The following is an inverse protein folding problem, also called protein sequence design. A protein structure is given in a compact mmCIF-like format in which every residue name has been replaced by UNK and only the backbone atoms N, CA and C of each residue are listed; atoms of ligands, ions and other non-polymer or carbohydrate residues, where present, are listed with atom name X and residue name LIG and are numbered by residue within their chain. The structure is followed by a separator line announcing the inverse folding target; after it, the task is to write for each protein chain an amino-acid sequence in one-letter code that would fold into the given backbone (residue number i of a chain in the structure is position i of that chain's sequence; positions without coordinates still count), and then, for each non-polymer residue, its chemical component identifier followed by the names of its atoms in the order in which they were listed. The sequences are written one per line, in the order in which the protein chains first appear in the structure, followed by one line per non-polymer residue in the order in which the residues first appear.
data_IF_516388520875
#
_entry.id   IF_516388520875
#
_cell.length_a   1.000
_cell.length_b   1.000
_cell.length_c   1.000
_cell.angle_alpha   90.00
_cell.angle_beta   90.00
_cell.angle_gamma   90.00
#
_symmetry.space_group_name_H-M   'P 1'
#
loop_
_entity.id
_entity.type
_entity.pdbx_description
1 polymer ?
#
# COMPACT_ATOMS: atom_id res chain seq x y z
N UNK A 1 1.74 19.91 -22.19
CA UNK A 1 0.31 19.86 -21.11
C UNK A 1 0.36 19.13 -20.99
N UNK A 2 0.10 18.65 -19.67
CA UNK A 2 -1.07 17.75 -19.05
C UNK A 2 -2.60 18.05 -19.52
N UNK A 3 -3.31 17.42 -20.35
CA UNK A 3 -4.75 17.87 -20.63
C UNK A 3 -5.41 17.29 -18.98
N UNK A 4 -6.06 18.78 -18.55
CA UNK A 4 -6.19 17.59 -16.93
C UNK A 4 -8.12 17.22 -17.33
N UNK A 5 -8.05 16.47 -16.46
CA UNK A 5 -9.05 15.18 -16.54
C UNK A 5 -10.72 15.97 -16.50
N UNK A 6 -11.92 16.23 -17.16
CA UNK A 6 -12.90 16.85 -17.14
C UNK A 6 -13.28 15.80 -15.67
N UNK A 7 -14.54 17.15 -15.28
CA UNK A 7 -14.91 16.64 -14.27
C UNK A 7 -15.77 15.24 -14.00
N UNK A 8 -16.35 14.66 -15.20
CA UNK A 8 -17.43 13.55 -15.38
C UNK A 8 -16.13 12.45 -15.67
N UNK A 9 -15.08 12.47 -15.95
CA UNK A 9 -13.65 11.69 -16.04
C UNK A 9 -12.96 11.40 -14.75
N UNK A 10 -13.43 12.37 -13.76
CA UNK A 10 -12.75 11.85 -12.50
C UNK A 10 -14.14 11.35 -11.35
N UNK A 11 -14.79 11.69 -11.37
CA UNK A 11 -16.12 11.25 -10.89
C UNK A 11 -15.95 9.66 -11.58
N UNK A 12 -15.76 9.05 -12.90
CA UNK A 12 -16.48 7.90 -13.51
C UNK A 12 -15.00 6.99 -12.26
N UNK A 13 -13.84 7.94 -12.70
CA UNK A 13 -12.46 6.97 -12.22
C UNK A 13 -12.75 6.59 -10.46
N UNK A 14 -12.97 7.82 -10.15
CA UNK A 14 -13.26 7.58 -8.33
C UNK A 14 -14.21 6.44 -8.06
N UNK A 15 -15.40 6.74 -8.86
CA UNK A 15 -16.55 5.42 -8.27
C UNK A 15 -15.97 3.87 -8.58
N UNK A 16 -15.02 4.16 -9.74
CA UNK A 16 -14.54 2.45 -10.02
C UNK A 16 -13.53 2.35 -9.19
N UNK A 17 -13.16 3.00 -8.68
CA UNK A 17 -11.86 2.94 -7.91
C UNK A 17 -12.13 2.57 -6.79
N UNK A 18 -13.33 3.28 -5.87
CA UNK A 18 -14.51 3.05 -5.02
C UNK A 18 -14.64 1.63 -4.91
N UNK A 19 -15.31 1.15 -6.18
CA UNK A 19 -15.85 -0.28 -6.65
C UNK A 19 -15.11 -1.25 -5.70
N UNK A 20 -14.15 -1.07 -7.08
CA UNK A 20 -12.58 -1.91 -6.95
C UNK A 20 -12.14 -2.04 -5.23
N UNK A 21 -12.18 -1.22 -4.45
CA UNK A 21 -11.53 -1.05 -2.99
C UNK A 21 -12.36 -2.06 -2.13
N UNK A 22 -13.77 -1.69 -2.66
CA UNK A 22 -14.91 -2.28 -2.00
C UNK A 22 -14.84 -3.88 -2.47
N UNK A 23 -14.79 -4.31 -3.52
CA UNK A 23 -14.99 -5.63 -4.25
C UNK A 23 -13.93 -6.22 -3.17
N UNK A 24 -12.62 -5.57 -3.97
CA UNK A 24 -11.20 -6.19 -2.94
C UNK A 24 -11.04 -6.47 -1.25
N UNK A 25 -11.96 -5.80 -0.93
CA UNK A 25 -12.17 -5.93 0.94
C UNK A 25 -12.97 -7.07 1.04
N UNK A 26 -14.32 -6.73 0.47
CA UNK A 26 -15.48 -8.03 0.82
C UNK A 26 -14.57 -9.29 0.24
N UNK A 27 -14.04 -9.42 -1.33
CA UNK A 27 -13.22 -11.09 -0.72
C UNK A 27 -12.49 -11.14 -0.15
N UNK A 28 -11.72 -10.16 0.68
CA UNK A 28 -10.32 -10.45 1.99
C UNK A 28 -11.66 -10.86 2.80
N UNK A 29 -12.49 -10.25 3.08
CA UNK A 29 -13.34 -10.70 4.50
C UNK A 29 -13.86 -12.03 4.42
N UNK A 30 -14.31 -12.28 3.58
CA UNK A 30 -14.75 -13.73 2.95
C UNK A 30 -14.04 -14.39 3.12
N UNK A 31 -12.66 -14.25 2.34
CA UNK A 31 -11.86 -15.38 2.92
C UNK A 31 -11.27 -15.50 4.30
N UNK A 32 -11.02 -14.41 4.90
CA UNK A 32 -10.66 -14.61 6.52
C UNK A 32 -12.07 -15.08 7.64
N UNK A 33 -13.26 -14.93 6.80
CA UNK A 33 -14.29 -15.45 7.69
C UNK A 33 -14.12 -16.93 7.43
N UNK A 34 -14.13 -17.43 6.61
CA UNK A 34 -13.93 -19.16 6.04
C UNK A 34 -12.66 -19.77 6.11
N UNK A 35 -11.25 -19.06 6.44
CA UNK A 35 -10.30 -19.25 6.07
C UNK A 35 -8.80 -19.08 7.45
N UNK A 36 -9.13 -18.15 8.10
CA UNK A 36 -8.79 -17.16 9.04
C UNK A 36 -7.82 -18.34 9.89
N UNK A 37 -8.27 -19.07 10.72
CA UNK A 37 -7.50 -20.27 11.54
C UNK A 37 -6.56 -20.84 10.56
N UNK A 38 -6.84 -21.07 9.49
CA UNK A 38 -6.19 -22.00 8.50
C UNK A 38 -4.97 -21.18 7.99
N UNK A 39 -5.12 -19.67 7.48
CA UNK A 39 -4.04 -19.05 6.93
C UNK A 39 -3.51 -19.14 8.60
N UNK A 40 -3.42 -18.47 9.61
CA UNK A 40 -2.96 -18.53 10.78
C UNK A 40 -1.65 -19.40 11.15
N UNK A 41 -2.73 -20.94 11.03
CA UNK A 41 -1.63 -21.87 11.32
C UNK A 41 -0.94 -22.08 10.42
N UNK A 42 -1.01 -21.63 8.81
CA UNK A 42 0.06 -22.30 7.98
C UNK A 42 1.19 -21.12 8.12
N UNK A 43 0.74 -19.90 8.29
CA UNK A 43 1.57 -18.72 7.88
C UNK A 43 2.84 -19.14 9.21
N UNK A 44 2.14 -19.10 10.68
CA UNK A 44 3.22 -19.06 11.80
C UNK A 44 4.17 -20.07 11.53
N UNK A 45 3.71 -21.37 10.80
CA UNK A 45 4.84 -22.50 10.37
C UNK A 45 5.64 -22.25 9.45
N UNK A 46 5.51 -21.26 8.65
CA UNK A 46 6.66 -20.91 7.47
C UNK A 46 7.82 -20.28 7.95
N UNK A 47 8.63 -20.65 7.70
CA UNK A 47 10.38 -19.87 7.45
C UNK A 47 10.08 -18.85 7.05
N UNK A 48 11.13 -17.76 7.55
CA UNK A 48 10.96 -16.66 6.99
C UNK A 48 11.22 -16.47 5.14
N UNK A 49 12.16 -17.21 4.58
CA UNK A 49 12.41 -17.59 3.18
C UNK A 49 10.96 -18.31 2.97
N UNK A 50 10.39 -18.96 3.23
CA UNK A 50 8.68 -19.54 2.72
C UNK A 50 7.80 -18.20 2.62
N UNK A 51 7.85 -17.37 3.51
CA UNK A 51 7.03 -16.45 3.70
C UNK A 51 7.98 -15.45 2.93
N UNK A 52 8.64 -15.31 2.36
CA UNK A 52 9.38 -14.19 1.66
C UNK A 52 9.12 -14.96 -0.14
N UNK A 53 9.35 -15.77 -0.15
CA UNK A 53 8.45 -16.32 -1.59
C UNK A 53 7.07 -15.97 -1.85
N UNK A 54 6.21 -16.34 -0.90
CA UNK A 54 4.72 -15.91 -1.30
C UNK A 54 4.26 -14.40 -1.14
N UNK A 55 5.07 -13.58 -0.24
CA UNK A 55 5.20 -12.41 -0.82
C UNK A 55 5.56 -11.58 -2.27
N UNK A 56 6.61 -12.10 -2.65
CA UNK A 56 7.36 -11.70 -4.35
C UNK A 56 6.54 -12.73 -4.62
N UNK A 57 5.24 -13.83 -4.68
CA UNK A 57 4.33 -14.39 -5.53
C UNK A 57 3.33 -13.52 -5.68
N UNK A 58 3.01 -12.49 -4.75
CA UNK A 58 1.72 -12.10 -4.73
C UNK A 58 2.61 -10.43 -4.97
N UNK A 59 3.40 -9.67 -4.81
CA UNK A 59 4.25 -8.92 -5.48
C UNK A 59 6.01 -8.39 -5.79
N UNK A 60 6.07 -8.71 -6.54
CA UNK A 60 7.17 -9.23 -7.00
C UNK A 60 8.24 -8.15 -7.00
N UNK A 61 8.16 -6.79 -6.55
CA UNK A 61 9.12 -5.56 -6.59
C UNK A 61 8.03 -5.50 -5.09
N UNK A 62 8.23 -5.91 -4.10
CA UNK A 62 7.79 -5.61 -2.83
C UNK A 62 9.28 -4.87 -2.35
N UNK A 63 8.83 -3.56 -1.15
CA UNK A 63 10.04 -3.40 -0.42
C UNK A 63 10.85 -4.14 0.40
N UNK A 64 12.07 -4.12 0.44
CA UNK A 64 12.80 -4.89 1.15
C UNK A 64 13.10 -4.52 2.40
N UNK A 65 13.49 -3.14 2.71
CA UNK A 65 13.10 -2.73 3.99
C UNK A 65 11.94 -1.98 4.24
N UNK A 66 12.31 -1.40 5.57
CA UNK A 66 11.17 -0.04 6.33
C UNK A 66 11.72 1.08 5.63
N UNK A 67 10.71 1.67 6.13
CA UNK A 67 10.61 3.04 5.54
C UNK A 67 11.25 3.30 4.10
N UNK A 68 10.96 2.48 2.92
CA UNK A 68 11.26 2.38 1.69
C UNK A 68 11.26 3.88 0.78
N UNK A 69 10.19 4.86 1.11
CA UNK A 69 9.82 6.10 0.47
C UNK A 69 11.66 6.36 1.08
N UNK A 70 12.06 6.60 2.40
CA UNK A 70 13.64 7.20 2.69
C UNK A 70 14.39 6.46 1.98
N UNK A 71 14.36 5.07 1.68
CA UNK A 71 15.46 4.73 1.15
C UNK A 71 15.88 5.06 -0.75
N UNK A 72 14.82 5.30 -0.96
CA UNK A 72 14.38 5.96 -2.23
C UNK A 72 15.07 7.62 -2.56
N UNK A 73 14.59 8.23 -1.04
CA UNK A 73 14.74 9.47 -1.30
C UNK A 73 16.08 9.80 -1.52
N UNK A 74 16.63 8.96 -0.31
CA UNK A 74 18.08 9.04 -0.38
C UNK A 74 18.81 8.65 -1.63
N UNK A 75 18.37 7.54 -2.28
CA UNK A 75 19.07 7.17 -3.28
C UNK A 75 18.87 7.95 -4.81
N UNK A 76 17.61 8.42 -4.63
CA UNK A 76 17.59 9.88 -5.66
C UNK A 76 18.05 11.74 -5.50
N UNK A 77 19.03 11.20 -4.16
CA UNK A 77 20.00 12.57 -4.72
C UNK A 77 18.62 13.64 -3.68
N UNK A 78 17.94 13.31 -2.90
CA UNK A 78 17.70 13.91 -1.52
C UNK A 78 16.72 14.99 -2.29
N UNK A 79 16.00 14.99 -3.48
CA UNK A 79 15.01 15.97 -4.36
C UNK A 79 15.24 16.87 -5.59
N UNK A 80 16.61 16.91 -6.07
CA UNK A 80 16.72 17.40 -7.01
C UNK A 80 16.54 16.94 -8.37
N UNK A 81 15.82 15.75 -8.41
CA UNK A 81 15.05 15.45 -9.90
C UNK A 81 13.83 14.89 -9.72
N UNK A 82 12.83 14.80 -10.81
CA UNK A 82 12.19 14.08 -11.00
C UNK A 82 11.80 12.69 -10.66
N UNK A 83 11.52 12.16 -9.39
CA UNK A 83 11.27 11.00 -8.69
C UNK A 83 10.89 9.91 -10.00
N UNK A 84 11.32 9.15 -10.09
CA UNK A 84 10.87 7.66 -11.16
C UNK A 84 9.64 7.34 -10.62
N UNK A 85 9.19 7.25 -11.64
CA UNK A 85 7.79 6.75 -11.25
C UNK A 85 7.50 5.37 -10.85
N UNK A 86 8.54 4.78 -10.92
CA UNK A 86 8.63 2.90 -10.82
C UNK A 86 9.07 3.22 -9.23
N UNK A 87 9.11 4.57 -7.99
CA UNK A 87 9.61 4.71 -7.02
C UNK A 87 8.23 5.11 -6.28
N UNK A 88 7.14 5.47 -6.97
CA UNK A 88 6.18 6.06 -6.32
C UNK A 88 5.49 5.11 -5.07
N UNK A 89 5.32 3.61 -5.88
CA UNK A 89 4.99 3.03 -4.46
C UNK A 89 5.86 2.62 -3.12
N UNK A 90 6.76 3.10 -2.99
CA UNK A 90 7.50 3.36 -2.14
C UNK A 90 6.94 4.20 -0.95
N UNK A 91 6.97 5.11 -1.71
CA UNK A 91 5.68 6.87 -1.09
C UNK A 91 4.42 6.12 -0.75
N UNK A 92 3.62 5.75 -1.42
CA UNK A 92 2.20 5.54 -0.99
C UNK A 92 2.37 4.20 0.01
N UNK A 93 2.90 3.15 -0.17
CA UNK A 93 3.09 2.08 1.01
C UNK A 93 4.20 2.13 1.86
N UNK A 94 4.59 2.69 2.28
CA UNK A 94 5.47 3.49 3.18
C UNK A 94 6.03 2.39 4.36
N UNK A 95 4.40 1.93 4.72
CA UNK A 95 4.67 0.97 5.73
C UNK A 95 4.60 -0.32 5.18
N UNK A 96 4.16 -0.91 4.13
CA UNK A 96 4.59 -2.48 3.45
C UNK A 96 5.66 -2.89 3.10
N UNK A 97 6.55 -3.34 3.89
CA UNK A 97 7.83 -4.26 3.05
C UNK A 97 8.10 -5.41 3.49
N UNK A 98 9.13 -5.90 3.17
CA UNK A 98 9.53 -7.63 3.51
C UNK A 98 9.66 -7.49 4.90
N UNK A 99 10.51 -6.77 5.58
CA UNK A 99 11.43 -6.75 6.63
C UNK A 99 10.68 -6.59 7.96
N UNK A 100 9.09 -6.13 7.77
CA UNK A 100 7.85 -6.14 8.69
C UNK A 100 7.02 -6.97 8.67
N UNK A 101 6.55 -7.65 6.67
CA UNK A 101 5.74 -8.47 6.81
C UNK A 101 6.45 -10.07 7.45
N UNK A 102 7.91 -10.25 7.18
CA UNK A 102 8.13 -11.40 7.20
C UNK A 102 7.97 -12.06 8.66
N UNK A 103 7.38 -11.03 9.69
CA UNK A 103 7.72 -11.46 11.28
C UNK A 103 6.24 -11.96 10.98
N UNK A 104 6.12 -13.05 11.79
CA UNK A 104 5.33 -14.11 12.24
C UNK A 104 3.56 -13.57 12.40
N UNK A 105 3.61 -12.27 13.17
CA UNK A 105 2.18 -11.72 13.81
C UNK A 105 2.45 -10.52 12.35
N UNK A 106 3.09 -9.53 12.26
CA UNK A 106 2.75 -8.37 11.50
C UNK A 106 1.63 -8.66 10.40
N UNK A 107 2.03 -9.95 9.52
CA UNK A 107 1.62 -9.82 8.48
C UNK A 107 0.10 -10.14 8.58
N UNK A 108 -0.20 -11.10 9.89
CA UNK A 108 -1.69 -11.84 10.28
C UNK A 108 -2.50 -10.21 11.00
N UNK A 109 -1.76 -9.70 11.95
CA UNK A 109 -1.95 -8.66 11.54
C UNK A 109 -2.63 -7.64 11.12
N UNK A 110 -2.24 -7.46 9.90
CA UNK A 110 -2.31 -6.42 8.22
C UNK A 110 -3.66 -7.21 8.03
N UNK A 111 -3.61 -8.72 7.51
CA UNK A 111 -5.13 -9.16 6.87
C UNK A 111 -5.74 -9.32 8.03
N UNK A 112 -5.54 -9.29 9.61
CA UNK A 112 -6.80 -8.88 10.57
C UNK A 112 -7.72 -7.71 10.21
N UNK A 113 -6.32 -7.19 9.83
CA UNK A 113 -6.90 -5.77 10.82
C UNK A 113 -7.73 -4.62 9.07
N UNK A 114 -7.31 -5.39 7.60
CA UNK A 114 -7.83 -5.19 6.84
C UNK A 114 -8.96 -5.70 6.21
N UNK A 115 -9.45 -7.06 6.43
CA UNK A 115 -10.25 -8.00 6.87
C UNK A 115 -11.88 -7.55 7.29
N UNK A 116 -11.42 -7.44 8.29
CA UNK A 116 -12.66 -7.16 9.40
C UNK A 116 -13.34 -5.73 9.34
N UNK A 117 -12.18 -4.68 8.74
CA UNK A 117 -12.78 -3.42 8.75
C UNK A 117 -13.14 -2.60 7.59
N UNK A 118 -14.17 -1.98 7.64
CA UNK A 118 -14.48 -1.41 5.80
C UNK A 118 -13.55 -0.53 5.44
N UNK A 119 -12.73 -0.38 4.23
CA UNK A 119 -11.63 0.81 3.84
C UNK A 119 -12.13 1.86 4.49
N UNK A 120 -13.24 3.09 4.72
CA UNK A 120 -13.10 4.30 5.00
C UNK A 120 -12.60 4.05 6.24
N UNK A 121 -12.02 3.12 7.08
CA UNK A 121 -12.09 3.47 8.29
C UNK A 121 -10.39 3.54 8.53
N UNK A 122 -9.73 3.28 7.61
CA UNK A 122 -8.19 3.65 6.95
C UNK A 122 -7.87 4.50 6.09
N UNK A 123 -8.57 5.50 5.72
CA UNK A 123 -8.59 6.49 4.54
C UNK A 123 -7.52 7.24 4.51
N UNK A 124 -7.75 8.07 5.99
CA UNK A 124 -7.28 9.39 6.80
C UNK A 124 -5.75 8.68 7.61
N UNK A 125 -5.44 7.18 8.02
CA UNK A 125 -4.06 6.90 7.91
C UNK A 125 -3.43 6.50 6.98
N UNK A 126 -4.15 6.42 5.85
CA UNK A 126 -3.55 5.55 4.69
C UNK A 126 -3.00 7.23 3.75
N UNK A 127 -3.69 8.02 4.02
CA UNK A 127 -3.26 9.27 3.64
C UNK A 127 -2.10 10.03 3.92
N UNK A 128 -2.51 9.68 5.35
CA UNK A 128 -1.28 10.22 6.47
C UNK A 128 -0.07 9.43 6.00
N UNK A 129 -0.46 8.00 5.83
CA UNK A 129 1.40 7.58 5.42
C UNK A 129 2.20 7.90 3.93
N UNK A 130 1.54 8.61 3.07
CA UNK A 130 1.82 9.20 2.30
C UNK A 130 2.81 10.52 2.40
N UNK A 131 2.25 11.14 3.37
CA UNK A 131 2.81 12.72 3.61
C UNK A 131 3.92 12.97 3.33
N UNK A 132 5.23 11.80 3.57
CA UNK A 132 6.04 12.39 2.79
C UNK A 132 6.72 12.39 1.90
N UNK A 133 5.44 11.11 0.66
CA UNK A 133 6.02 11.48 -0.44
C UNK A 133 5.23 13.08 -1.04
N UNK A 134 4.32 13.46 -0.62
CA UNK A 134 3.68 14.76 -0.70
C UNK A 134 4.86 16.10 -0.64
N UNK A 135 5.39 16.37 0.68
CA UNK A 135 6.58 16.94 1.25
C UNK A 135 7.54 17.01 -0.15
N UNK A 136 8.17 15.49 -0.13
CA UNK A 136 9.42 15.13 -1.39
C UNK A 136 9.14 15.39 -3.03
N UNK A 137 7.42 16.22 -3.02
CA UNK A 137 7.14 15.75 -4.38
C UNK A 137 6.93 14.51 -5.31
N UNK A 138 7.20 13.48 -4.51
CA UNK A 138 7.00 12.29 -4.83
C UNK A 138 5.69 11.67 -5.54
N UNK A 139 4.45 12.16 -4.73
CA UNK A 139 3.18 11.80 -5.09
C UNK A 139 2.38 13.43 -5.21
N UNK A 140 1.90 13.53 -5.88
CA UNK A 140 0.39 14.53 -5.83
C UNK A 140 -0.66 14.49 -4.84
N UNK A 141 -0.48 15.16 -3.95
CA UNK A 141 -1.96 15.32 -3.30
C UNK A 141 -3.15 15.32 -3.87
N UNK A 142 -4.01 15.00 -3.15
CA UNK A 142 -5.41 14.61 -3.87
C UNK A 142 -5.81 16.08 -3.90
N UNK A 143 -5.83 17.15 -3.16
CA UNK A 143 -6.28 17.96 -3.02
C UNK A 143 -4.86 18.94 -2.77
N UNK A 144 -5.10 19.74 -3.88
CA UNK A 144 -4.02 21.37 -4.38
C UNK A 144 -3.88 21.61 -3.07
N UNK A 145 -3.17 22.15 -1.95
CA UNK A 145 -3.36 23.24 -1.05
C UNK A 145 -2.91 24.20 -1.69
N UNK A 146 -3.22 25.37 -2.31
CA UNK A 146 -2.92 26.79 -2.56
C UNK A 146 -3.05 27.11 -1.14
N UNK A 147 -1.84 27.46 -0.61
CA UNK A 147 -1.13 28.55 0.26
C UNK A 147 -0.13 28.96 -0.14
#
# INVERSE_FOLDING_TARGET
MSEFKSPGEVRKEATARSESIFNSFDTLSKIFDRREVTIQRRWIKRTRAQRLKVLLSAWPDMPASHRPDFTVFRKEGGGSGTQSPTSRGSFVWSYINQEDLLKPKTMLLLLNSRGRHPPSLFAAADDRAMQYGFNTKATVPVFWEDM
#
